data_IF_830247340171
#
_entry.id   IF_830247340171
#
_cell.length_a   1.000
_cell.length_b   1.000
_cell.length_c   1.000
_cell.angle_alpha   90.00
_cell.angle_beta   90.00
_cell.angle_gamma   90.00
#
_symmetry.space_group_name_H-M   'P 1'
#
loop_
_entity.id
_entity.type
_entity.pdbx_description
1 polymer ?
#
# COMPACT_ATOMS: atom_id res chain seq x y z
N UNK A 1 7.04 -9.06 8.76
CA UNK A 1 6.34 -10.25 8.79
C UNK A 1 5.14 -9.90 8.85
N UNK A 2 4.09 -10.18 7.61
CA UNK A 2 2.58 -10.01 7.31
C UNK A 2 2.17 -10.43 9.24
N UNK A 3 2.45 -11.28 9.83
CA UNK A 3 1.82 -11.28 11.05
C UNK A 3 1.55 -10.50 11.94
N UNK A 4 2.64 -9.91 11.95
CA UNK A 4 2.36 -8.90 12.96
C UNK A 4 1.99 -7.51 12.72
N UNK A 5 1.79 -7.01 11.47
CA UNK A 5 0.92 -6.22 11.37
C UNK A 5 -0.36 -6.14 10.40
N UNK A 6 -0.93 -7.42 10.42
CA UNK A 6 -2.18 -8.44 10.14
C UNK A 6 -3.79 -7.38 11.02
N UNK A 7 -3.43 -7.24 11.65
CA UNK A 7 -4.14 -7.00 12.96
C UNK A 7 -4.38 -5.73 13.71
N UNK A 8 -3.68 -4.85 13.16
CA UNK A 8 -3.26 -3.49 13.89
C UNK A 8 -4.40 -2.48 12.68
N UNK A 9 -5.25 -1.87 14.01
CA UNK A 9 -6.17 -1.35 13.66
C UNK A 9 -6.04 0.18 13.67
N UNK A 10 -6.48 0.85 12.71
CA UNK A 10 -5.70 2.34 12.57
C UNK A 10 -4.17 2.46 11.75
N UNK A 11 -3.47 1.21 11.89
CA UNK A 11 -1.83 1.52 11.10
C UNK A 11 -2.04 1.51 9.37
N UNK A 12 -2.26 2.79 8.77
CA UNK A 12 -2.32 3.33 7.54
C UNK A 12 -0.83 2.74 6.63
N UNK A 13 0.66 2.96 7.21
CA UNK A 13 1.63 2.81 6.90
C UNK A 13 1.20 1.16 6.19
N UNK A 14 1.20 -0.23 6.53
CA UNK A 14 1.09 -0.57 6.02
C UNK A 14 0.40 -0.87 4.59
N UNK A 15 -1.09 -0.13 4.65
CA UNK A 15 -1.21 0.07 3.45
C UNK A 15 -1.43 0.77 2.11
N UNK A 16 -0.56 2.34 2.60
CA UNK A 16 0.00 2.64 1.74
C UNK A 16 1.34 2.13 1.03
N UNK A 17 1.94 1.41 2.19
CA UNK A 17 3.42 0.96 1.23
C UNK A 17 2.52 -0.46 0.54
N UNK A 18 1.26 -1.28 0.92
CA UNK A 18 1.25 -2.36 -0.50
C UNK A 18 0.71 -1.51 -1.54
N UNK A 19 -0.08 -0.21 -1.07
CA UNK A 19 -0.39 0.53 -2.69
C UNK A 19 0.79 0.57 -3.33
N UNK A 20 1.40 1.59 -2.62
CA UNK A 20 2.57 2.09 -3.61
C UNK A 20 3.52 0.85 -4.39
N UNK A 21 3.68 -0.04 -3.86
CA UNK A 21 4.44 -1.44 -4.34
C UNK A 21 3.98 -1.52 -5.65
N UNK A 22 2.50 -1.91 -5.52
CA UNK A 22 1.73 -2.03 -6.40
C UNK A 22 1.72 -0.88 -7.37
N UNK A 23 1.10 0.33 -7.22
CA UNK A 23 0.61 0.98 -8.32
C UNK A 23 2.03 1.91 -9.26
N UNK A 24 3.41 1.38 -8.20
CA UNK A 24 4.35 2.66 -8.75
C UNK A 24 5.61 1.82 -8.63
N UNK A 25 5.44 0.19 -8.32
CA UNK A 25 6.53 -0.41 -7.83
C UNK A 25 6.07 -1.03 -9.47
N UNK A 26 5.11 -1.76 -9.74
CA UNK A 26 4.55 -3.01 -10.46
C UNK A 26 4.41 -4.44 -10.31
N UNK A 27 4.31 -4.41 -8.79
CA UNK A 27 4.00 -5.30 -8.75
C UNK A 27 2.89 -6.07 -8.32
N UNK A 28 2.90 -7.57 -8.96
CA UNK A 28 1.33 -8.02 -8.80
C UNK A 28 0.54 -8.37 -7.25
N UNK A 29 -0.35 -8.84 -7.04
CA UNK A 29 -0.76 -9.04 -5.94
C UNK A 29 -0.34 -10.26 -5.02
N UNK A 30 -0.26 -11.57 -5.92
CA UNK A 30 0.55 -12.49 -5.87
C UNK A 30 2.13 -11.99 -5.28
N UNK A 31 2.83 -11.91 -6.23
CA UNK A 31 4.31 -11.54 -5.95
C UNK A 31 4.27 -10.44 -4.20
N UNK A 32 2.94 -9.64 -4.11
CA UNK A 32 3.16 -8.85 -2.76
C UNK A 32 2.55 -9.80 -1.67
N UNK A 33 1.96 -10.49 -1.68
CA UNK A 33 1.59 -11.54 -0.72
C UNK A 33 2.51 -12.65 -0.42
N UNK A 34 3.43 -13.08 -1.46
CA UNK A 34 4.42 -13.82 -1.02
C UNK A 34 5.59 -12.76 -0.34
N UNK A 35 6.07 -11.83 -0.88
CA UNK A 35 6.40 -10.73 -0.27
C UNK A 35 6.83 -10.41 1.15
N UNK A 36 5.58 -9.87 1.53
CA UNK A 36 4.75 -9.68 2.62
C UNK A 36 4.62 -11.25 4.00
N UNK A 37 4.66 -12.04 3.26
CA UNK A 37 4.29 -13.64 3.51
C UNK A 37 2.87 -13.65 4.29
N UNK A 38 1.59 -13.25 3.21
CA UNK A 38 0.25 -13.29 3.47
C UNK A 38 0.22 -14.37 3.09
N UNK A 39 -0.76 -15.51 3.55
CA UNK A 39 -1.88 -16.64 3.30
C UNK A 39 -2.26 -16.54 2.01
N UNK A 40 -3.08 -15.75 1.53
CA UNK A 40 -3.56 -15.09 0.43
C UNK A 40 -3.36 -13.76 -0.18
N UNK A 41 -3.34 -13.46 -1.81
CA UNK A 41 -3.46 -12.71 -2.39
C UNK A 41 -4.72 -11.21 -2.00
N UNK A 42 -5.66 -12.14 -1.96
CA UNK A 42 -7.52 -11.41 -1.28
C UNK A 42 -6.71 -10.17 -0.19
N UNK A 43 -6.33 -10.93 0.96
CA UNK A 43 -5.68 -10.17 2.26
C UNK A 43 -5.42 -8.56 1.79
N UNK A 44 -4.59 -9.06 0.70
CA UNK A 44 -3.59 -7.67 0.04
C UNK A 44 -4.15 -6.81 -0.70
N UNK A 45 -5.11 -7.60 -1.86
CA UNK A 45 -6.03 -6.74 -2.17
C UNK A 45 -7.19 -6.16 -1.78
N UNK A 46 -7.64 -6.68 -0.58
CA UNK A 46 -8.42 -6.04 0.34
C UNK A 46 -7.81 -4.62 0.85
N UNK A 47 -6.62 -5.04 1.67
CA UNK A 47 -6.06 -3.56 2.26
C UNK A 47 -6.01 -2.41 1.32
N UNK A 48 -4.81 -2.69 0.25
CA UNK A 48 -5.31 -1.87 -0.95
C UNK A 48 -6.72 -0.62 -1.18
N UNK A 49 -7.78 -1.55 -1.53
CA UNK A 49 -8.90 -1.13 -1.84
C UNK A 49 -9.69 -0.34 -0.59
N UNK A 50 -9.18 -0.43 0.28
CA UNK A 50 -9.77 0.32 1.63
C UNK A 50 -9.14 0.94 1.83
N UNK A 51 -7.72 0.90 1.68
CA UNK A 51 -6.93 2.15 1.79
C UNK A 51 -7.46 3.10 0.30
N UNK A 52 -7.50 2.92 -0.51
CA UNK A 52 -7.77 3.71 -2.16
C UNK A 52 -8.73 4.50 -1.57
N UNK A 53 -9.76 3.46 -1.12
CA UNK A 53 -11.78 4.62 -0.92
C UNK A 53 -11.65 5.21 0.49
N UNK A 54 -10.56 4.80 1.27
CA UNK A 54 -10.72 5.93 2.69
C UNK A 54 -10.06 6.78 2.24
N UNK A 55 -8.67 6.99 1.60
CA UNK A 55 -8.07 8.18 1.01
C UNK A 55 -8.67 9.69 0.50
N UNK A 56 -9.84 9.00 -0.24
CA UNK A 56 -10.77 10.01 -1.10
C UNK A 56 -11.72 10.55 0.30
N UNK A 57 -11.29 10.59 1.20
CA UNK A 57 -12.42 11.62 2.80
C UNK A 57 -11.44 11.98 3.31
N UNK A 58 -9.88 11.22 3.29
CA UNK A 58 -9.28 11.37 4.35
C UNK A 58 -7.79 12.35 3.27
N UNK A 59 -7.96 13.82 3.81
CA UNK A 59 -6.49 14.69 3.38
C UNK A 59 -5.34 14.21 3.52
N UNK A 60 -5.25 13.86 5.08
CA UNK A 60 -3.81 13.64 5.55
C UNK A 60 -3.30 11.79 4.17
N UNK A 61 -4.12 11.19 4.12
CA UNK A 61 -3.85 9.97 3.79
C UNK A 61 -3.41 10.36 2.03
N UNK A 62 -4.60 11.14 1.29
CA UNK A 62 -3.98 11.85 0.36
C UNK A 62 -2.89 12.27 0.06
N UNK A 63 -2.54 13.20 1.06
CA UNK A 63 -1.13 13.76 1.24
C UNK A 63 -0.26 12.35 1.05
N UNK A 64 -0.57 11.99 1.77
CA UNK A 64 1.25 10.80 2.23
C UNK A 64 0.92 9.99 0.48
N UNK A 65 -0.24 9.92 -0.09
CA UNK A 65 -0.17 9.10 -1.57
C UNK A 65 0.60 10.46 -2.34
N UNK A 66 0.50 11.39 -2.31
CA UNK A 66 0.94 11.99 -3.34
C UNK A 66 2.51 12.61 -2.76
N UNK A 67 2.69 12.18 -2.52
CA UNK A 67 4.77 12.30 -1.17
C UNK A 67 4.92 10.97 -1.81
N UNK A 68 4.44 10.02 -1.82
CA UNK A 68 5.59 8.59 -2.27
C UNK A 68 5.31 8.92 -4.04
N UNK A 69 4.14 9.64 -4.89
CA UNK A 69 4.50 9.40 -6.05
C UNK A 69 5.48 10.27 -6.40
N UNK A 70 5.42 11.79 -5.52
CA UNK A 70 6.48 12.55 -5.97
C UNK A 70 8.14 11.59 -5.56
N UNK A 71 7.86 11.33 -4.23
CA UNK A 71 9.40 11.08 -3.89
C UNK A 71 9.91 9.84 -5.28
N UNK A 72 8.98 8.76 -5.43
CA UNK A 72 9.40 7.76 -6.79
C UNK A 72 10.14 8.54 -7.39
N UNK A 73 9.14 9.63 -8.38
CA UNK A 73 9.29 10.57 -9.41
C UNK A 73 10.99 11.31 -9.40
N UNK A 74 10.92 11.83 -8.72
CA UNK A 74 12.31 12.27 -8.30
C UNK A 74 13.29 11.25 -8.03
N UNK A 75 13.03 9.71 -7.67
CA UNK A 75 14.19 9.17 -7.66
C UNK A 75 14.42 8.15 -8.96
N UNK A 76 13.24 8.59 -9.94
CA UNK A 76 13.83 7.75 -11.38
C UNK A 76 13.34 8.53 -12.47
N UNK A 77 13.71 10.08 -12.04
CA UNK A 77 13.78 11.47 -13.02
C UNK A 77 13.32 11.39 -14.10
N UNK A 78 11.98 11.01 -13.52
CA UNK A 78 10.75 11.56 -14.88
C UNK A 78 9.76 12.38 -14.28
#
# INVERSE_FOLDING_TARGET
>A
PWSAFRDRRGDWGRDVTLWAARRLGGYTLAELAREVGADDYTAIYQGVRRFETRSKKDDKLLRIMRQYERKLASMYNV
#
